data_IF_791060065674
#
_entry.id   IF_791060065674
#
_cell.length_a   1.000
_cell.length_b   1.000
_cell.length_c   1.000
_cell.angle_alpha   90.00
_cell.angle_beta   90.00
_cell.angle_gamma   90.00
#
_symmetry.space_group_name_H-M   'P 1'
#
loop_
_entity.id
_entity.type
_entity.pdbx_description
1 polymer ?
#
# COMPACT_ATOMS: atom_id res chain seq x y z
N UNK A 1 1.92 75.15 -34.40
CA UNK A 1 2.79 75.00 -34.98
C UNK A 1 4.01 74.48 -34.53
N UNK A 2 4.42 73.50 -35.51
CA UNK A 2 5.22 72.36 -35.31
C UNK A 2 6.51 72.37 -34.14
N UNK A 3 7.06 70.79 -34.00
CA UNK A 3 7.99 70.42 -33.47
C UNK A 3 8.01 70.23 -32.36
N UNK A 4 8.90 68.75 -31.92
CA UNK A 4 8.90 68.06 -31.03
C UNK A 4 10.67 68.20 -31.51
N UNK A 5 11.87 68.18 -30.59
CA UNK A 5 12.03 66.61 -29.79
C UNK A 5 12.47 66.70 -28.53
N UNK A 6 12.49 66.09 -27.65
CA UNK A 6 14.14 65.19 -27.16
C UNK A 6 14.41 65.19 -25.18
N UNK A 7 14.57 63.98 -24.79
CA UNK A 7 14.75 63.48 -23.47
C UNK A 7 15.79 64.12 -22.88
N UNK A 8 15.80 63.99 -21.67
CA UNK A 8 16.60 63.69 -20.63
C UNK A 8 16.19 63.05 -19.17
N UNK A 9 17.00 62.04 -18.55
CA UNK A 9 16.76 61.38 -17.62
C UNK A 9 16.71 61.66 -15.89
N UNK A 10 16.05 60.70 -15.16
CA UNK A 10 16.02 59.99 -13.53
C UNK A 10 16.65 61.57 -12.81
N UNK A 11 15.52 61.19 -11.52
CA UNK A 11 15.86 61.36 -10.37
C UNK A 11 14.71 60.68 -9.64
N UNK A 12 15.18 59.46 -9.19
CA UNK A 12 15.51 59.27 -7.81
C UNK A 12 14.07 59.09 -6.79
N UNK A 13 13.65 58.17 -6.78
CA UNK A 13 12.63 57.93 -5.61
C UNK A 13 12.77 56.74 -4.67
N UNK A 14 12.74 56.40 -3.49
CA UNK A 14 14.00 55.51 -2.62
C UNK A 14 13.53 54.82 -2.12
N UNK A 15 14.50 53.71 -2.04
CA UNK A 15 14.82 52.95 -1.53
C UNK A 15 13.95 52.01 -0.76
N UNK A 16 12.54 51.09 -1.08
CA UNK A 16 12.26 50.26 -0.44
C UNK A 16 12.56 48.62 0.07
N UNK A 17 13.44 48.62 1.02
CA UNK A 17 14.18 47.10 1.35
C UNK A 17 12.69 46.52 1.66
N UNK A 18 12.15 45.82 0.97
CA UNK A 18 11.55 44.69 1.26
C UNK A 18 12.45 43.44 1.02
N UNK A 19 12.07 42.54 2.33
CA UNK A 19 12.89 41.12 2.58
C UNK A 19 13.15 40.44 1.44
N UNK A 20 14.03 39.93 0.95
CA UNK A 20 13.90 38.79 -0.46
C UNK A 20 13.07 37.28 0.30
N UNK A 21 12.01 36.98 -0.65
CA UNK A 21 10.86 36.30 -0.30
C UNK A 21 11.69 34.92 -0.28
N UNK A 22 11.85 33.74 0.69
CA UNK A 22 12.52 32.48 0.83
C UNK A 22 12.15 31.92 -0.42
N UNK A 23 13.45 31.34 -1.14
CA UNK A 23 13.40 30.59 -2.73
C UNK A 23 12.35 29.54 -1.99
N UNK A 24 11.69 28.47 -2.98
CA UNK A 24 11.07 27.33 -2.86
C UNK A 24 12.28 26.20 -2.44
N UNK A 25 11.77 25.72 -1.37
CA UNK A 25 12.22 24.64 -0.85
C UNK A 25 12.44 23.13 -1.34
N UNK A 26 13.49 23.11 -2.28
CA UNK A 26 13.91 21.91 -2.85
C UNK A 26 12.90 20.36 -2.74
N UNK A 27 12.69 19.95 -3.61
CA UNK A 27 12.22 18.29 -2.70
C UNK A 27 13.48 17.74 -2.02
N UNK A 28 14.98 17.68 -3.11
CA UNK A 28 16.69 17.40 -2.40
C UNK A 28 16.69 17.98 -0.88
N UNK A 29 16.39 19.02 -1.23
CA UNK A 29 16.83 19.93 0.36
C UNK A 29 15.57 19.15 1.91
N UNK A 30 14.26 18.86 1.00
CA UNK A 30 13.76 18.52 1.82
C UNK A 30 14.41 16.85 2.22
N UNK A 31 15.07 16.40 1.68
CA UNK A 31 15.53 15.08 1.71
C UNK A 31 16.93 15.39 2.20
N UNK A 32 17.57 15.87 2.07
CA UNK A 32 18.95 16.63 3.07
C UNK A 32 18.19 16.65 4.28
N UNK A 33 17.56 17.34 4.60
CA UNK A 33 17.21 17.70 6.07
C UNK A 33 16.79 16.67 6.73
N UNK A 34 15.69 15.80 5.97
CA UNK A 34 15.18 14.44 6.83
C UNK A 34 16.49 13.70 6.89
N UNK A 35 17.39 13.43 6.18
CA UNK A 35 18.92 12.98 6.41
C UNK A 35 19.69 12.99 7.56
N UNK A 36 19.95 14.46 7.49
CA UNK A 36 20.37 15.00 8.85
C UNK A 36 19.97 14.81 10.32
N UNK A 37 18.15 14.66 10.53
CA UNK A 37 18.05 14.31 11.45
C UNK A 37 17.90 13.38 11.70
N UNK A 38 17.53 11.39 10.76
CA UNK A 38 17.48 10.38 10.56
C UNK A 38 18.99 10.02 11.58
N UNK A 39 19.89 10.50 10.74
CA UNK A 39 21.33 10.02 11.12
C UNK A 39 21.86 10.37 12.46
N UNK A 40 20.72 11.48 13.12
CA UNK A 40 20.62 11.45 14.53
C UNK A 40 20.46 10.89 15.74
N UNK A 41 20.99 10.28 16.43
CA UNK A 41 20.50 9.13 17.10
C UNK A 41 18.96 9.78 18.30
N UNK A 42 18.04 9.40 18.34
CA UNK A 42 17.13 9.47 19.01
C UNK A 42 17.83 9.88 21.02
N UNK A 43 17.77 11.65 21.33
CA UNK A 43 18.25 11.17 22.55
C UNK A 43 17.26 11.17 23.68
N UNK A 44 18.09 10.35 24.50
CA UNK A 44 17.18 10.19 25.78
C UNK A 44 15.47 10.03 25.62
N UNK A 45 14.69 8.80 24.67
CA UNK A 45 13.55 9.27 24.75
C UNK A 45 12.65 8.53 25.91
N UNK A 46 11.41 8.78 26.34
CA UNK A 46 11.17 8.27 27.28
C UNK A 46 10.63 6.79 27.43
N UNK A 47 10.81 6.25 28.80
CA UNK A 47 10.29 4.88 28.44
C UNK A 47 9.42 3.85 27.71
N UNK A 48 9.45 3.24 27.14
CA UNK A 48 8.10 2.54 25.95
C UNK A 48 8.07 3.64 25.26
N UNK A 49 8.58 4.56 24.33
CA UNK A 49 8.33 5.43 23.26
C UNK A 49 9.16 4.65 21.92
N UNK A 50 8.79 4.10 20.83
CA UNK A 50 9.16 2.70 20.00
C UNK A 50 9.83 4.00 19.06
N UNK A 51 9.74 5.01 18.79
CA UNK A 51 9.77 5.75 17.55
C UNK A 51 8.75 7.49 18.06
N UNK A 52 10.11 8.58 16.95
CA UNK A 52 9.36 9.68 17.25
C UNK A 52 9.49 10.37 15.77
N UNK A 53 8.42 11.17 15.30
CA UNK A 53 8.30 12.14 14.11
C UNK A 53 9.04 13.31 14.41
N UNK A 54 10.09 13.63 13.78
CA UNK A 54 10.94 15.20 13.93
C UNK A 54 9.89 16.15 12.41
N UNK A 55 9.82 17.10 13.41
CA UNK A 55 9.30 18.08 12.36
C UNK A 55 10.51 18.63 11.40
N UNK A 56 10.26 18.45 10.12
CA UNK A 56 11.14 19.06 9.03
C UNK A 56 10.81 20.38 8.08
N UNK A 57 9.77 20.53 7.90
CA UNK A 57 8.76 21.78 7.44
C UNK A 57 8.69 22.77 8.54
N UNK A 58 8.74 24.04 7.70
CA UNK A 58 8.29 25.60 8.72
C UNK A 58 6.99 25.48 9.74
N UNK A 59 6.34 24.71 9.23
CA UNK A 59 5.28 24.50 10.02
C UNK A 59 5.35 23.93 10.81
N UNK A 60 5.22 22.79 10.24
CA UNK A 60 5.52 21.22 11.58
C UNK A 60 6.63 21.67 12.91
N UNK A 61 7.29 22.50 12.47
CA UNK A 61 8.49 23.05 13.38
C UNK A 61 7.64 24.24 14.26
N UNK A 62 6.61 24.87 13.63
CA UNK A 62 5.87 26.09 14.76
C UNK A 62 4.93 25.41 15.14
N UNK A 63 4.53 24.28 15.64
CA UNK A 63 3.54 23.57 16.37
C UNK A 63 3.90 23.74 17.79
N UNK A 64 2.18 24.64 18.69
CA UNK A 64 2.82 24.47 19.86
C UNK A 64 3.42 23.21 20.99
N UNK A 65 3.36 21.91 20.46
CA UNK A 65 3.17 21.21 21.24
C UNK A 65 5.19 20.78 20.92
N UNK A 66 5.53 21.11 19.94
CA UNK A 66 7.19 21.30 19.76
C UNK A 66 7.16 20.63 18.70
N UNK A 67 8.98 20.57 17.98
CA UNK A 67 9.19 19.75 17.20
C UNK A 67 9.05 18.44 16.95
N UNK A 68 8.86 17.91 17.93
CA UNK A 68 8.82 15.98 18.14
C UNK A 68 7.83 15.64 18.18
N UNK A 69 7.09 14.95 17.74
CA UNK A 69 5.76 14.06 18.48
C UNK A 69 6.30 12.21 18.67
N UNK A 70 6.10 11.78 19.78
CA UNK A 70 6.16 11.36 20.51
C UNK A 70 5.42 9.42 20.10
N UNK A 71 5.80 8.67 19.72
CA UNK A 71 5.38 7.30 19.23
C UNK A 71 5.27 6.43 20.91
N UNK A 72 4.62 6.03 21.37
CA UNK A 72 4.97 5.17 22.86
C UNK A 72 3.87 4.07 22.52
N UNK A 73 2.21 4.46 22.49
CA UNK A 73 2.00 3.16 22.47
C UNK A 73 1.24 2.26 21.00
N UNK A 74 0.82 1.65 20.35
CA UNK A 74 0.75 0.77 19.77
C UNK A 74 0.02 1.18 18.37
N UNK A 75 -1.06 2.10 18.65
CA UNK A 75 -1.77 3.23 17.72
C UNK A 75 -1.82 4.06 18.27
N UNK A 76 -1.58 5.67 17.24
CA UNK A 76 -1.33 6.73 17.09
C UNK A 76 -2.37 7.51 15.88
N UNK A 77 -3.33 7.95 16.22
CA UNK A 77 -4.58 9.23 15.53
C UNK A 77 -3.92 10.26 15.07
N UNK A 78 -3.52 10.96 14.28
CA UNK A 78 -3.29 12.41 14.00
C UNK A 78 -4.31 12.79 12.98
N UNK A 79 -4.72 14.04 13.53
CA UNK A 79 -5.57 14.82 12.84
C UNK A 79 -5.65 16.15 13.70
N UNK A 80 -6.75 17.02 13.39
CA UNK A 80 -6.86 18.32 13.76
C UNK A 80 -7.75 18.56 14.86
N UNK A 81 -9.04 17.28 15.19
CA UNK A 81 -9.79 17.39 16.15
C UNK A 81 -9.17 15.80 17.11
N UNK A 82 -8.25 15.30 17.69
CA UNK A 82 -7.47 14.62 17.75
C UNK A 82 -7.93 15.02 19.32
N UNK A 83 -8.13 14.08 19.91
CA UNK A 83 -8.28 14.19 21.96
C UNK A 83 -6.44 14.97 22.28
N UNK A 84 -5.71 13.81 22.45
CA UNK A 84 -4.50 14.27 22.91
C UNK A 84 -4.07 15.32 21.81
N UNK A 85 -3.51 16.31 22.78
CA UNK A 85 -2.70 17.76 21.86
C UNK A 85 -1.48 17.36 21.42
N UNK A 86 -0.34 16.07 21.97
CA UNK A 86 0.30 15.85 21.20
C UNK A 86 0.39 15.03 19.44
N UNK A 87 -0.79 14.78 19.03
CA UNK A 87 -0.93 14.43 17.82
C UNK A 87 -1.69 15.24 16.89
N UNK A 88 -2.06 16.61 17.32
CA UNK A 88 -2.88 17.61 16.91
C UNK A 88 -1.94 18.44 15.94
N UNK A 89 -2.94 18.40 14.66
CA UNK A 89 -2.28 19.61 13.51
C UNK A 89 -3.25 20.71 13.64
N UNK A 90 -2.87 21.73 14.21
CA UNK A 90 -4.13 22.80 14.13
C UNK A 90 -4.13 23.27 12.69
N UNK A 91 -4.12 22.26 11.57
CA UNK A 91 -4.45 23.20 9.94
C UNK A 91 -6.23 22.67 10.01
N UNK A 92 -6.45 23.76 9.25
CA UNK A 92 -8.00 23.27 8.45
C UNK A 92 -8.20 22.63 6.97
N UNK A 93 -6.53 22.38 6.92
CA UNK A 93 -7.05 21.60 5.60
C UNK A 93 -6.62 20.05 6.48
N UNK A 94 -6.34 19.86 7.07
CA UNK A 94 -5.85 18.57 8.13
C UNK A 94 -7.53 18.30 8.47
N UNK A 95 -7.95 16.75 8.15
CA UNK A 95 -9.12 16.23 9.01
C UNK A 95 -8.87 16.08 10.63
N UNK A 96 -10.03 15.59 11.07
CA UNK A 96 -10.13 15.61 12.48
C UNK A 96 -9.66 14.76 12.41
N UNK A 97 -9.63 13.29 12.00
CA UNK A 97 -8.70 12.27 12.36
C UNK A 97 -8.34 11.97 10.88
N UNK A 98 -6.75 12.45 10.28
CA UNK A 98 -6.61 12.01 9.06
C UNK A 98 -5.49 11.21 9.01
N UNK A 99 -4.99 10.77 9.90
CA UNK A 99 -4.27 9.46 9.77
C UNK A 99 -4.19 9.09 10.98
N UNK A 100 -3.63 7.30 10.82
CA UNK A 100 -2.97 6.77 11.90
C UNK A 100 -1.77 5.99 12.09
N UNK A 101 -1.03 5.90 12.95
CA UNK A 101 0.47 5.11 12.67
C UNK A 101 0.13 4.16 14.09
N UNK A 102 0.31 2.56 13.63
CA UNK A 102 0.71 1.63 14.53
C UNK A 102 1.25 1.12 13.95
N UNK A 103 1.92 0.25 15.43
CA UNK A 103 2.76 -1.16 15.39
C UNK A 103 2.04 -2.37 15.07
N UNK A 104 1.90 -2.79 14.27
CA UNK A 104 1.72 -4.28 13.61
C UNK A 104 2.11 -5.83 14.87
N UNK A 105 1.35 -5.94 15.70
CA UNK A 105 1.73 -6.81 16.86
C UNK A 105 1.27 -8.03 16.64
N UNK A 106 0.39 -8.13 15.31
CA UNK A 106 0.42 -9.43 15.21
C UNK A 106 1.80 -10.21 14.66
N UNK A 107 2.38 -9.21 13.52
CA UNK A 107 3.06 -9.86 12.59
C UNK A 107 4.80 -9.90 13.56
N UNK A 108 4.67 -8.85 14.41
CA UNK A 108 5.24 -9.00 15.47
C UNK A 108 5.66 -9.91 16.36
N UNK A 109 4.76 -10.68 16.52
CA UNK A 109 4.87 -12.13 17.63
C UNK A 109 4.84 -13.42 16.91
N UNK A 110 4.65 -13.23 15.34
CA UNK A 110 5.28 -13.88 14.80
C UNK A 110 6.99 -13.86 14.28
N UNK A 111 7.19 -13.25 14.44
CA UNK A 111 8.89 -12.78 13.80
C UNK A 111 9.50 -12.13 15.17
N UNK A 112 10.26 -13.30 16.06
CA UNK A 112 10.69 -12.56 17.76
C UNK A 112 12.10 -11.84 17.35
N UNK A 113 12.34 -12.19 16.16
CA UNK A 113 14.27 -11.93 15.58
C UNK A 113 14.20 -10.53 14.71
N UNK A 114 13.25 -9.57 14.21
CA UNK A 114 12.71 -8.84 13.69
C UNK A 114 12.27 -6.96 14.26
N UNK A 115 12.35 -6.02 14.13
CA UNK A 115 11.86 -5.00 14.49
C UNK A 115 10.09 -5.09 14.35
N UNK A 116 9.00 -5.08 14.67
CA UNK A 116 7.91 -5.00 14.71
C UNK A 116 7.67 -3.90 13.67
N UNK A 117 7.52 -4.22 12.74
CA UNK A 117 6.99 -3.44 11.36
C UNK A 117 5.61 -2.38 11.83
N UNK A 118 5.84 -1.03 11.45
CA UNK A 118 5.31 0.26 11.68
C UNK A 118 4.61 0.53 10.17
N UNK A 119 3.16 0.52 10.51
CA UNK A 119 2.34 0.85 9.79
C UNK A 119 1.81 2.25 9.37
N UNK A 120 1.35 3.05 8.51
CA UNK A 120 0.85 4.27 7.96
C UNK A 120 -0.88 3.98 7.60
N UNK A 121 -1.82 4.38 7.74
CA UNK A 121 -2.82 4.21 7.05
C UNK A 121 -4.02 5.51 7.52
N UNK A 122 -3.64 5.91 5.92
CA UNK A 122 -4.49 7.62 5.61
C UNK A 122 -5.92 7.14 6.04
N UNK A 123 -6.74 8.15 6.47
CA UNK A 123 -8.14 8.16 6.71
C UNK A 123 -8.68 9.75 6.54
N UNK A 124 -8.24 10.31 5.50
CA UNK A 124 -8.08 11.78 5.34
C UNK A 124 -8.98 11.91 4.55
N UNK A 125 -9.54 13.40 3.83
CA UNK A 125 -10.09 13.70 2.90
C UNK A 125 -8.75 14.44 1.93
N UNK A 126 -7.85 14.81 2.40
CA UNK A 126 -6.93 15.43 1.09
C UNK A 126 -5.67 14.48 1.33
N UNK A 127 -5.61 13.73 1.25
CA UNK A 127 -4.73 12.72 2.25
C UNK A 127 -3.08 12.91 2.34
N UNK A 128 -2.50 11.87 2.81
CA UNK A 128 -1.21 11.74 3.29
C UNK A 128 -0.05 11.69 2.26
N UNK A 129 0.69 12.84 2.34
CA UNK A 129 2.17 11.51 1.22
C UNK A 129 3.46 11.03 2.22
N UNK A 130 3.68 10.53 1.97
CA UNK A 130 4.74 9.15 2.45
C UNK A 130 5.99 9.48 1.26
N UNK A 131 6.86 9.76 1.36
CA UNK A 131 8.20 10.41 0.40
C UNK A 131 7.70 10.65 -0.95
N UNK A 132 7.02 11.95 -1.18
CA UNK A 132 6.02 12.65 -2.44
C UNK A 132 4.76 11.28 -2.64
N UNK A 133 4.96 10.75 -2.32
CA UNK A 133 3.99 9.25 -2.57
C UNK A 133 2.64 9.70 -1.86
N UNK A 134 1.33 10.02 -2.46
CA UNK A 134 0.37 10.25 -2.00
C UNK A 134 -0.66 9.06 -1.26
N UNK A 135 -1.15 8.95 -0.30
CA UNK A 135 -1.98 7.85 0.87
C UNK A 135 -3.65 8.68 0.43
N UNK A 136 -4.63 7.91 0.23
CA UNK A 136 -5.81 8.55 0.61
C UNK A 136 -6.29 7.08 1.07
N UNK A 137 -7.75 7.83 1.78
CA UNK A 137 -8.69 7.12 2.40
C UNK A 137 -8.57 5.25 2.12
N UNK A 138 -8.97 5.14 1.22
CA UNK A 138 -9.22 4.19 0.29
C UNK A 138 -7.47 3.21 -0.24
N UNK A 139 -6.56 3.90 -0.04
CA UNK A 139 -5.23 3.15 -0.21
C UNK A 139 -5.12 2.10 0.70
N UNK A 140 -4.11 0.90 0.68
CA UNK A 140 -3.55 0.22 1.70
C UNK A 140 -2.61 0.78 2.69
N UNK A 141 -2.60 0.22 3.87
CA UNK A 141 -1.60 0.77 4.90
C UNK A 141 -0.06 0.57 4.24
N UNK A 142 0.41 1.70 4.35
CA UNK A 142 1.71 1.62 3.93
C UNK A 142 2.64 1.68 4.97
N UNK A 143 3.84 0.53 4.90
CA UNK A 143 4.86 0.60 5.90
C UNK A 143 5.73 1.43 6.08
N UNK A 144 6.62 1.95 7.19
CA UNK A 144 6.96 3.11 7.35
C UNK A 144 8.28 2.16 7.89
N UNK A 145 9.31 3.08 7.57
CA UNK A 145 10.86 2.74 7.41
C UNK A 145 11.00 4.01 8.17
N UNK A 146 12.96 3.89 9.09
CA UNK A 146 13.33 4.89 9.48
C UNK A 146 14.05 5.86 8.66
N UNK A 147 13.68 7.18 8.49
CA UNK A 147 14.26 8.33 7.43
C UNK A 147 12.72 8.86 6.50
N UNK A 148 11.78 7.65 6.88
CA UNK A 148 10.81 8.45 5.78
C UNK A 148 10.16 9.73 6.51
N UNK A 149 9.47 10.54 5.26
CA UNK A 149 9.12 11.87 5.37
C UNK A 149 7.55 11.52 4.88
N UNK A 150 6.81 11.95 6.17
CA UNK A 150 5.55 12.09 6.26
C UNK A 150 4.90 13.37 6.19
N UNK A 151 3.64 13.97 5.24
CA UNK A 151 3.50 15.14 4.93
C UNK A 151 2.35 15.28 4.94
N UNK A 152 1.51 15.78 5.84
CA UNK A 152 -0.20 16.17 5.43
C UNK A 152 -0.26 16.95 4.53
N UNK A 153 -1.57 16.82 3.77
CA UNK A 153 -2.40 17.56 2.94
C UNK A 153 -1.67 17.95 1.72
N UNK A 154 -0.47 18.14 1.61
CA UNK A 154 0.06 19.31 0.61
C UNK A 154 1.80 18.05 0.31
N UNK A 155 2.59 18.27 -0.63
CA UNK A 155 3.72 17.37 -0.65
C UNK A 155 4.76 17.73 0.19
N UNK A 156 5.82 17.38 0.79
CA UNK A 156 6.70 17.81 1.58
C UNK A 156 7.66 19.01 1.63
N UNK A 157 7.72 19.59 0.16
CA UNK A 157 8.55 21.01 -0.13
C UNK A 157 7.64 21.91 -0.63
N UNK A 158 6.09 21.97 -0.31
CA UNK A 158 5.09 22.84 -0.09
C UNK A 158 5.32 23.80 1.21
N UNK A 159 5.20 25.39 1.15
CA UNK A 159 5.28 25.47 1.83
C UNK A 159 4.11 25.92 3.39
N UNK A 160 3.42 25.62 2.79
CA UNK A 160 1.92 25.08 3.38
C UNK A 160 2.15 23.85 4.32
N UNK A 161 3.22 23.10 3.87
CA UNK A 161 3.47 21.57 4.07
C UNK A 161 3.17 21.84 5.89
N UNK A 162 3.00 21.08 6.52
CA UNK A 162 3.23 20.06 7.39
C UNK A 162 4.11 18.61 7.49
N UNK A 163 5.30 18.28 7.31
CA UNK A 163 6.14 17.25 7.01
C UNK A 163 7.04 16.96 8.16
N UNK A 164 7.28 15.83 8.42
CA UNK A 164 7.76 15.03 9.57
C UNK A 164 8.65 13.96 9.19
N UNK A 165 9.85 13.57 9.50
CA UNK A 165 11.01 12.47 9.35
C UNK A 165 10.34 11.93 10.13
N UNK A 166 10.04 10.24 10.02
CA UNK A 166 9.89 9.08 10.97
C UNK A 166 11.34 8.10 11.24
N UNK A 167 11.55 8.80 12.33
CA UNK A 167 12.99 8.11 12.98
C UNK A 167 12.29 6.94 14.38
N UNK A 168 13.35 5.94 14.20
CA UNK A 168 12.79 4.93 14.86
C UNK A 168 13.87 4.87 16.29
N UNK A 169 13.70 4.52 17.11
CA UNK A 169 14.51 4.91 18.83
C UNK A 169 15.42 3.51 18.87
N UNK A 170 15.64 2.42 18.26
CA UNK A 170 16.05 1.34 18.33
C UNK A 170 16.61 1.37 16.69
N UNK A 171 17.18 2.08 15.54
CA UNK A 171 17.94 1.57 14.69
C UNK A 171 18.42 1.40 14.92
N UNK A 172 19.08 0.04 14.26
CA UNK A 172 20.59 0.11 14.51
C UNK A 172 21.41 0.78 13.55
N UNK A 173 22.00 1.34 13.38
CA UNK A 173 22.87 2.10 12.75
C UNK A 173 23.29 0.85 11.58
N UNK A 174 22.10 1.58 10.84
CA UNK A 174 22.97 0.88 9.02
C UNK A 174 23.36 1.96 8.37
N UNK A 175 24.41 2.62 8.49
CA UNK A 175 25.60 3.10 8.10
C UNK A 175 26.82 2.62 8.69
N UNK A 176 27.23 1.87 7.53
CA UNK A 176 29.34 1.74 7.68
C UNK A 176 29.92 3.03 7.44
N UNK A 177 30.45 3.27 8.38
CA UNK A 177 31.92 4.03 7.81
C UNK A 177 32.54 4.15 9.22
N UNK A 178 33.49 3.87 9.38
CA UNK A 178 34.20 4.00 11.07
C UNK A 178 34.54 5.40 11.05
N UNK A 179 34.15 5.99 12.05
CA UNK A 179 35.93 6.80 13.07
C UNK A 179 35.46 6.66 14.22
N UNK A 180 35.82 5.56 15.25
CA UNK A 180 35.99 5.90 16.84
C UNK A 180 37.09 6.83 17.10
N UNK A 181 36.93 8.13 17.30
CA UNK A 181 37.71 9.08 17.72
C UNK A 181 37.61 9.08 19.07
N UNK A 182 38.05 8.52 20.20
CA UNK A 182 38.58 8.55 21.57
C UNK A 182 39.87 9.62 22.05
N UNK A 183 39.53 10.82 21.77
CA UNK A 183 40.52 11.59 21.75
C UNK A 183 41.02 11.60 23.69
N UNK A 184 41.62 10.51 23.98
CA UNK A 184 42.16 11.30 25.24
C UNK A 184 43.56 11.86 25.15
N UNK A 185 43.40 13.46 25.85
CA UNK A 185 44.77 13.91 26.31
C UNK A 185 45.07 13.06 27.57
N UNK A 186 46.52 12.74 27.69
CA UNK A 186 47.27 12.28 28.68
C UNK A 186 48.85 13.42 28.96
N UNK A 187 48.43 14.04 30.24
CA UNK A 187 49.10 15.05 30.43
C UNK A 187 51.05 14.78 30.56
N UNK A 188 51.43 15.59 30.20
CA UNK A 188 52.84 15.91 30.73
C UNK A 188 52.68 16.08 32.30
N UNK A 189 54.35 14.84 32.40
CA UNK A 189 54.39 14.99 33.78
C UNK A 189 56.15 15.59 33.68
N UNK A 190 56.19 16.57 33.78
CA UNK A 190 57.54 17.31 34.17
C UNK A 190 58.51 16.82 35.38
N UNK A 191 59.58 15.88 35.15
CA UNK A 191 59.80 15.62 36.20
C UNK A 191 61.55 17.01 36.20
N UNK A 192 62.02 17.90 36.88
CA UNK A 192 62.38 18.63 37.47
C UNK A 192 64.00 17.80 37.68
N UNK A 193 64.54 18.20 37.38
CA UNK A 193 66.01 17.34 37.70
C UNK A 193 66.66 18.94 38.10
N UNK A 194 66.52 19.49 39.34
CA UNK A 194 67.25 20.57 40.48
C UNK A 194 68.87 20.12 40.23
N UNK A 195 69.83 20.99 39.27
CA UNK A 195 70.97 21.48 39.53
C UNK A 195 71.66 20.64 40.54
N UNK A 196 72.37 20.28 41.16
CA UNK A 196 73.01 20.10 42.30
C UNK A 196 74.71 20.78 42.16
N UNK A 197 74.61 21.96 43.01
CA UNK A 197 75.70 23.12 43.04
C UNK A 197 76.77 21.75 43.07
N UNK A 198 77.76 23.34 42.79
CA UNK A 198 78.87 22.74 41.79
C UNK A 198 80.30 21.91 42.50
N UNK A 199 80.65 20.39 42.33
CA UNK A 199 81.91 20.25 42.42
C UNK A 199 82.74 21.21 41.78
N UNK A 200 83.16 22.02 42.60
CA UNK A 200 84.38 22.89 42.28
C UNK A 200 86.07 22.04 42.79
N UNK A 201 86.72 22.23 42.75
CA UNK A 201 88.48 21.83 42.64
C UNK A 201 88.52 20.51 41.31
N UNK A 202 89.17 21.60 40.41
CA UNK A 202 90.89 22.35 40.76
C UNK A 202 91.84 21.20 40.53
N UNK A 203 92.67 20.97 39.20
CA UNK A 203 93.87 20.96 39.16
C UNK A 203 94.89 20.33 40.62
N UNK A 204 94.95 18.88 40.78
CA UNK A 204 95.79 18.78 42.13
C UNK A 204 96.64 17.44 41.08
N UNK A 205 97.76 17.80 40.62
CA UNK A 205 98.41 16.47 40.18
C UNK A 205 99.07 16.14 41.06
N UNK A 206 98.24 15.24 41.70
CA UNK A 206 98.58 14.77 42.84
C UNK A 206 98.10 13.14 43.09
N UNK A 207 99.03 12.36 44.01
CA UNK A 207 98.08 10.81 43.96
C UNK A 207 97.32 10.97 44.49
N UNK A 208 96.39 10.01 43.32
CA UNK A 208 94.51 10.22 43.89
C UNK A 208 94.49 8.82 45.20
N UNK A 209 93.69 9.40 45.79
CA UNK A 209 93.61 8.91 47.34
C UNK A 209 92.75 7.55 46.95
N UNK A 210 93.11 6.47 47.31
CA UNK A 210 93.07 4.81 47.36
C UNK A 210 91.49 4.50 47.79
N UNK A 211 91.01 4.79 48.23
CA UNK A 211 89.73 5.17 48.76
C UNK A 211 88.71 5.51 47.61
N UNK A 212 89.32 6.45 46.64
CA UNK A 212 88.46 7.04 45.80
C UNK A 212 88.18 5.99 44.72
N UNK A 213 90.03 5.28 44.48
CA UNK A 213 90.07 4.54 43.38
C UNK A 213 89.17 3.43 43.51
N UNK A 214 89.12 2.66 44.93
CA UNK A 214 87.99 1.59 45.73
C UNK A 214 86.49 1.95 45.29
N UNK A 215 86.29 3.44 45.54
CA UNK A 215 84.92 3.28 45.65
C UNK A 215 84.10 3.53 43.95
N UNK A 216 85.42 4.03 43.29
CA UNK A 216 85.65 3.85 41.41
C UNK A 216 85.20 2.41 41.19
N UNK A 217 85.82 1.62 41.88
CA UNK A 217 85.95 0.38 41.14
C UNK A 217 84.86 -0.79 41.50
N UNK A 218 84.22 -0.69 43.28
CA UNK A 218 82.85 -0.86 43.22
C UNK A 218 81.65 -0.35 42.54
N UNK A 219 81.27 0.90 42.88
CA UNK A 219 80.41 1.62 41.65
C UNK A 219 80.37 0.80 39.93
N UNK A 220 81.77 1.15 39.35
CA UNK A 220 82.22 0.12 38.11
C UNK A 220 81.51 -0.98 37.75
N UNK A 221 81.89 -2.06 39.13
CA UNK A 221 81.54 -3.46 38.98
C UNK A 221 79.95 -3.18 39.65
N UNK A 222 79.12 -2.74 40.31
CA UNK A 222 78.04 -2.25 40.53
C UNK A 222 77.13 -1.77 39.34
N UNK A 223 77.82 -0.83 38.20
CA UNK A 223 77.14 -0.23 36.96
C UNK A 223 77.24 -1.54 36.06
N UNK A 224 78.40 -2.00 36.17
CA UNK A 224 78.34 -3.46 35.23
C UNK A 224 77.31 -4.68 35.43
N UNK A 225 77.43 -4.91 36.54
CA UNK A 225 75.75 -5.88 37.08
C UNK A 225 74.73 -5.30 36.65
N UNK A 226 74.26 -4.03 37.09
CA UNK A 226 73.02 -3.46 36.39
C UNK A 226 72.81 -3.39 34.76
N UNK A 227 74.00 -3.25 33.97
CA UNK A 227 73.90 -3.24 32.39
C UNK A 227 73.37 -4.57 32.06
N UNK A 228 74.54 -5.52 32.93
CA UNK A 228 74.11 -7.05 32.68
C UNK A 228 72.68 -7.56 33.03
N UNK A 229 72.03 -6.88 34.08
CA UNK A 229 70.45 -7.33 35.04
C UNK A 229 69.39 -6.49 33.70
N UNK A 230 69.94 -5.58 32.91
CA UNK A 230 69.29 -4.68 31.99
C UNK A 230 69.19 -5.31 30.94
N UNK A 231 70.25 -5.83 30.88
CA UNK A 231 70.34 -6.28 29.04
C UNK A 231 69.44 -7.60 28.93
N UNK A 232 69.61 -8.77 30.23
CA UNK A 232 68.99 -9.88 30.20
C UNK A 232 67.13 -9.11 29.95
N UNK A 233 67.21 -8.41 30.95
CA UNK A 233 65.44 -7.64 31.31
C UNK A 233 65.12 -7.59 30.00
N UNK A 234 65.65 -6.73 28.94
CA UNK A 234 65.55 -6.25 27.48
C UNK A 234 65.55 -7.65 26.64
N UNK A 235 65.78 -8.42 26.54
CA UNK A 235 65.70 -9.74 26.02
C UNK A 235 64.54 -10.06 26.44
N UNK A 236 64.14 -10.54 27.58
CA UNK A 236 63.31 -11.22 28.33
C UNK A 236 61.97 -10.10 27.29
N UNK A 237 62.15 -9.04 27.62
CA UNK A 237 60.64 -8.12 27.13
C UNK A 237 60.87 -8.45 25.60
N UNK A 238 61.65 -8.58 25.01
CA UNK A 238 61.80 -8.74 23.56
C UNK A 238 61.14 -9.98 22.99
N UNK A 239 61.46 -11.42 23.64
CA UNK A 239 61.28 -12.62 23.49
C UNK A 239 59.66 -12.73 23.71
N UNK A 240 59.49 -11.84 25.05
CA UNK A 240 57.58 -11.70 25.43
C UNK A 240 56.65 -11.31 24.25
N UNK A 241 57.14 -9.64 23.74
CA UNK A 241 56.87 -9.26 22.93
C UNK A 241 56.63 -9.97 21.31
N UNK A 242 57.50 -10.78 21.25
CA UNK A 242 57.61 -11.82 19.80
C UNK A 242 56.34 -12.38 20.02
N UNK A 243 56.47 -13.23 20.92
CA UNK A 243 55.29 -14.15 21.21
C UNK A 243 53.96 -13.74 21.25
N UNK A 244 53.72 -12.41 22.26
CA UNK A 244 52.73 -12.27 22.42
C UNK A 244 52.01 -11.47 20.27
N UNK A 245 53.32 -11.02 19.88
CA UNK A 245 52.98 -10.59 18.43
C UNK A 245 51.96 -11.78 18.13
N UNK A 246 53.22 -13.01 17.51
CA UNK A 246 52.62 -14.44 16.95
C UNK A 246 51.42 -14.68 17.68
N UNK A 247 50.50 -14.85 18.84
CA UNK A 247 49.85 -15.00 19.71
C UNK A 247 48.31 -14.09 18.74
N UNK A 248 48.65 -12.91 18.50
CA UNK A 248 47.56 -11.81 18.54
C UNK A 248 47.47 -11.90 17.12
N UNK A 249 48.41 -12.24 15.93
CA UNK A 249 48.34 -12.71 14.66
C UNK A 249 47.58 -13.65 14.21
N UNK A 250 48.19 -15.16 15.24
CA UNK A 250 46.95 -16.04 15.50
C UNK A 250 45.79 -16.20 15.32
N UNK A 251 45.58 -15.63 16.63
CA UNK A 251 43.89 -15.09 16.86
C UNK A 251 43.26 -14.28 16.34
N UNK A 252 43.93 -13.11 15.46
CA UNK A 252 43.11 -12.60 14.12
C UNK A 252 43.07 -13.38 13.22
N UNK A 253 44.15 -14.57 12.83
CA UNK A 253 43.74 -15.11 11.71
C UNK A 253 42.26 -15.87 12.79
N UNK A 254 42.12 -16.75 13.52
CA UNK A 254 41.02 -17.17 13.54
C UNK A 254 39.91 -17.12 13.78
N UNK A 255 39.86 -15.73 14.41
CA UNK A 255 38.53 -14.89 14.54
C UNK A 255 38.30 -14.39 12.86
N UNK A 256 38.96 -13.68 11.88
CA UNK A 256 38.36 -13.81 10.67
C UNK A 256 38.13 -15.26 9.66
N UNK A 257 38.37 -16.39 9.93
CA UNK A 257 37.98 -17.84 9.88
C UNK A 257 36.82 -17.98 10.11
N UNK A 258 36.55 -17.90 11.36
CA UNK A 258 35.27 -18.55 11.89
C UNK A 258 34.40 -17.50 11.67
N UNK A 259 34.79 -16.32 11.62
CA UNK A 259 34.02 -15.14 11.04
C UNK A 259 33.32 -15.11 9.51
N UNK A 260 34.51 -15.11 8.65
CA UNK A 260 34.17 -15.75 7.28
C UNK A 260 33.39 -16.95 6.95
N UNK A 261 33.40 -18.13 7.83
CA UNK A 261 33.06 -19.23 7.92
C UNK A 261 31.39 -19.40 8.39
N UNK A 262 31.18 -18.52 9.32
CA UNK A 262 29.67 -18.47 9.39
C UNK A 262 29.06 -17.55 8.57
N UNK A 263 29.45 -16.71 8.17
CA UNK A 263 28.47 -15.76 6.90
C UNK A 263 29.16 -16.24 5.71
N UNK A 264 29.52 -17.82 5.57
CA UNK A 264 29.72 -18.31 4.16
C UNK A 264 28.76 -19.23 5.03
N UNK A 265 28.16 -20.17 5.57
CA UNK A 265 27.27 -20.94 5.40
C UNK A 265 25.49 -20.15 6.30
N UNK A 266 26.08 -18.27 6.47
CA UNK A 266 24.64 -18.25 6.50
C UNK A 266 24.06 -17.87 5.05
N UNK A 267 24.87 -17.76 3.95
CA UNK A 267 24.64 -17.28 2.68
C UNK A 267 24.28 -18.99 1.52
N UNK A 268 25.00 -20.17 1.87
CA UNK A 268 24.07 -20.75 1.73
C UNK A 268 22.75 -21.74 1.94
N UNK A 269 23.02 -21.38 3.40
CA UNK A 269 21.36 -21.09 3.86
C UNK A 269 20.72 -20.67 3.57
N UNK A 270 20.34 -19.22 3.24
CA UNK A 270 19.46 -18.33 2.51
C UNK A 270 19.17 -18.97 1.16
N UNK A 271 20.35 -19.07 0.14
CA UNK A 271 20.56 -19.64 -0.94
C UNK A 271 19.16 -20.74 -1.26
N UNK A 272 19.97 -21.74 -0.53
CA UNK A 272 18.89 -22.81 -0.18
C UNK A 272 17.17 -22.70 0.07
N UNK A 273 16.97 -21.78 0.83
CA UNK A 273 16.00 -21.18 1.84
C UNK A 273 15.20 -20.25 -0.06
N UNK A 274 16.35 -19.59 -0.59
CA UNK A 274 15.38 -19.00 -1.62
C UNK A 274 15.39 -19.96 -2.76
N UNK A 275 16.08 -21.00 -2.84
CA UNK A 275 15.57 -22.29 -4.09
C UNK A 275 14.24 -22.46 -3.59
N UNK A 276 13.97 -22.91 -2.73
CA UNK A 276 13.08 -23.59 -2.38
C UNK A 276 11.78 -22.91 -2.44
N UNK A 277 11.60 -22.01 -1.68
CA UNK A 277 10.81 -20.98 -1.93
C UNK A 277 10.36 -20.64 -3.65
N UNK A 278 11.55 -20.32 -4.41
CA UNK A 278 11.12 -20.22 -6.13
C UNK A 278 10.61 -21.47 -6.63
N UNK A 279 11.00 -22.38 -5.93
CA UNK A 279 10.22 -23.87 -6.55
C UNK A 279 8.86 -23.80 -6.08
N UNK A 280 8.60 -23.52 -4.67
CA UNK A 280 6.92 -23.13 -4.04
C UNK A 280 6.44 -22.29 -4.91
N UNK A 281 6.81 -21.25 -5.74
CA UNK A 281 6.46 -20.23 -6.12
C UNK A 281 5.61 -20.72 -7.85
N UNK A 282 7.39 -21.56 -8.80
CA UNK A 282 6.99 -22.48 -9.75
C UNK A 282 5.33 -22.89 -9.35
N UNK A 283 5.30 -24.10 -8.20
CA UNK A 283 4.02 -25.08 -8.42
C UNK A 283 3.15 -24.26 -8.06
N UNK A 284 3.33 -23.16 -7.56
CA UNK A 284 2.15 -22.26 -7.26
C UNK A 284 1.51 -21.97 -8.58
N UNK A 285 2.37 -21.22 -9.34
CA UNK A 285 2.19 -20.90 -10.68
C UNK A 285 1.24 -21.77 -11.86
N UNK A 286 1.86 -23.06 -11.67
CA UNK A 286 1.48 -24.06 -12.74
C UNK A 286 -0.09 -24.56 -12.18
N UNK A 287 -0.57 -24.53 -10.63
CA UNK A 287 -1.59 -24.50 -10.16
C UNK A 287 -2.65 -23.45 -10.40
N UNK A 288 -2.40 -21.99 -10.30
CA UNK A 288 -2.77 -21.22 -11.25
C UNK A 288 -3.22 -21.12 -12.49
N UNK A 289 -2.34 -21.09 -13.12
CA UNK A 289 -2.89 -21.74 -14.44
C UNK A 289 -4.15 -22.67 -14.88
N UNK A 290 -3.71 -23.65 -14.49
CA UNK A 290 -5.07 -25.25 -14.30
C UNK A 290 -5.86 -24.46 -13.98
N UNK A 291 -6.21 -24.04 -12.65
CA UNK A 291 -7.02 -23.65 -11.96
C UNK A 291 -7.89 -22.07 -13.12
N UNK A 292 -7.28 -21.52 -13.75
CA UNK A 292 -7.95 -20.77 -14.66
C UNK A 292 -8.46 -20.95 -15.56
N UNK A 293 -7.44 -22.53 -16.19
CA UNK A 293 -8.11 -22.84 -17.76
C UNK A 293 -9.64 -23.72 -17.15
N UNK A 294 -9.38 -24.49 -16.27
CA UNK A 294 -10.82 -25.02 -15.60
C UNK A 294 -11.89 -23.89 -15.16
N UNK A 295 -11.55 -22.91 -14.82
CA UNK A 295 -12.68 -21.35 -14.43
C UNK A 295 -13.06 -21.01 -16.15
N UNK A 296 -11.99 -21.12 -17.43
CA UNK A 296 -12.86 -20.74 -18.23
C UNK A 296 -13.68 -22.03 -19.55
N UNK A 297 -13.44 -23.35 -19.18
CA UNK A 297 -13.90 -24.48 -19.24
C UNK A 297 -15.20 -24.40 -19.02
N UNK A 298 -15.36 -23.84 -17.49
CA UNK A 298 -16.56 -24.14 -16.53
C UNK A 298 -17.71 -22.74 -17.09
N UNK A 299 -16.65 -21.68 -17.63
CA UNK A 299 -17.72 -20.37 -18.02
C UNK A 299 -18.33 -20.62 -19.92
N UNK A 300 -17.28 -21.13 -20.26
CA UNK A 300 -17.76 -22.11 -21.77
C UNK A 300 -19.32 -22.86 -21.47
N UNK A 301 -18.83 -23.77 -20.74
CA UNK A 301 -20.04 -24.85 -20.28
C UNK A 301 -21.34 -24.26 -19.92
N UNK A 302 -20.90 -23.36 -19.20
CA UNK A 302 -22.45 -22.06 -18.37
C UNK A 302 -22.53 -21.50 -19.80
N UNK A 303 -22.08 -20.82 -20.74
CA UNK A 303 -22.48 -20.27 -21.72
C UNK A 303 -23.40 -20.85 -22.98
N UNK A 304 -22.62 -22.04 -23.43
CA UNK A 304 -23.74 -23.35 -24.00
C UNK A 304 -24.78 -23.66 -23.26
N UNK A 305 -24.59 -23.45 -22.35
CA UNK A 305 -26.19 -23.78 -20.83
C UNK A 305 -26.92 -22.80 -21.49
N UNK A 306 -26.46 -21.78 -21.45
CA UNK A 306 -27.75 -20.93 -21.47
C UNK A 306 -28.17 -20.41 -22.63
N UNK A 307 -26.82 -20.88 -23.67
CA UNK A 307 -27.78 -20.45 -25.35
C UNK A 307 -28.85 -21.40 -25.36
N UNK A 308 -28.20 -22.60 -24.99
CA UNK A 308 -29.57 -23.93 -25.08
C UNK A 308 -30.75 -23.85 -24.78
N UNK A 309 -30.58 -23.03 -23.40
CA UNK A 309 -31.65 -22.91 -22.45
C UNK A 309 -32.94 -21.24 -23.55
N UNK A 310 -32.18 -20.79 -23.49
CA UNK A 310 -32.80 -19.44 -25.04
C UNK A 310 -33.15 -20.04 -25.96
N UNK A 311 -32.64 -20.94 -26.16
CA UNK A 311 -32.82 -21.65 -27.49
C UNK A 311 -34.26 -22.78 -27.34
N UNK A 312 -34.68 -23.66 -26.26
CA UNK A 312 -35.27 -23.49 -25.74
C UNK A 312 -36.96 -22.89 -25.54
N UNK A 313 -36.49 -22.12 -25.02
CA UNK A 313 -37.54 -20.82 -24.59
C UNK A 313 -38.08 -20.63 -25.95
N UNK A 314 -37.51 -20.31 -27.31
CA UNK A 314 -37.79 -19.95 -28.43
C UNK A 314 -38.83 -21.09 -29.12
N UNK A 315 -38.58 -21.91 -28.69
CA UNK A 315 -39.33 -23.58 -29.44
C UNK A 315 -40.42 -23.44 -29.03
N UNK A 316 -40.65 -23.39 -27.43
CA UNK A 316 -41.33 -23.26 -26.31
C UNK A 316 -42.55 -21.82 -26.76
N UNK A 317 -42.29 -20.88 -26.85
CA UNK A 317 -42.78 -19.55 -26.76
C UNK A 317 -43.91 -19.76 -28.65
N UNK A 318 -42.85 -20.29 -30.07
CA UNK A 318 -42.94 -20.27 -31.42
C UNK A 318 -44.49 -21.49 -31.08
N UNK A 319 -44.00 -22.81 -30.73
CA UNK A 319 -45.63 -24.00 -30.52
C UNK A 319 -46.30 -22.82 -29.80
N UNK A 320 -46.59 -22.26 -28.16
CA UNK A 320 -47.35 -21.78 -27.70
C UNK A 320 -48.13 -20.81 -28.96
N UNK A 321 -47.49 -19.70 -29.85
CA UNK A 321 -47.94 -19.03 -30.88
C UNK A 321 -48.70 -20.03 -31.72
N UNK A 322 -48.45 -21.01 -32.35
CA UNK A 322 -49.18 -22.00 -33.24
C UNK A 322 -49.85 -22.77 -32.56
N UNK A 323 -50.57 -22.96 -31.07
CA UNK A 323 -51.38 -23.77 -30.54
C UNK A 323 -52.24 -22.60 -30.88
N UNK A 324 -52.27 -21.13 -29.79
CA UNK A 324 -53.03 -20.33 -29.95
C UNK A 324 -53.97 -19.83 -31.52
N UNK A 325 -53.18 -20.02 -32.67
CA UNK A 325 -53.90 -20.32 -33.94
C UNK A 325 -54.66 -21.38 -34.32
N UNK A 326 -53.99 -22.22 -34.40
CA UNK A 326 -55.00 -23.42 -34.19
C UNK A 326 -55.84 -23.66 -33.56
N UNK A 327 -56.07 -23.51 -32.16
CA UNK A 327 -57.25 -23.21 -31.32
C UNK A 327 -58.27 -21.97 -31.54
N UNK A 328 -57.97 -20.92 -32.56
CA UNK A 328 -58.60 -19.82 -33.05
C UNK A 328 -58.93 -20.37 -34.41
N UNK A 329 -58.63 -20.90 -35.05
CA UNK A 329 -59.20 -21.56 -36.25
C UNK A 329 -60.24 -23.02 -36.09
N UNK A 330 -60.07 -23.64 -34.86
CA UNK A 330 -60.37 -24.32 -34.64
C UNK A 330 -62.30 -23.90 -33.93
N UNK A 331 -62.34 -22.59 -33.49
CA UNK A 331 -63.34 -22.00 -33.16
C UNK A 331 -64.21 -21.38 -33.86
N UNK A 332 -63.39 -20.50 -35.51
CA UNK A 332 -64.09 -20.25 -36.16
C UNK A 332 -64.69 -21.61 -36.71
N UNK A 333 -64.23 -22.31 -37.37
CA UNK A 333 -64.63 -23.52 -38.00
C UNK A 333 -66.09 -24.18 -37.01
N UNK A 334 -65.67 -24.22 -35.92
CA UNK A 334 -66.76 -24.14 -35.14
C UNK A 334 -68.23 -23.30 -35.39
N UNK A 335 -68.08 -22.12 -35.55
CA UNK A 335 -68.81 -21.07 -35.43
C UNK A 335 -69.53 -21.13 -36.99
N UNK A 336 -68.76 -21.66 -37.56
CA UNK A 336 -69.12 -21.77 -39.39
C UNK A 336 -69.90 -23.08 -39.41
N UNK A 337 -69.77 -24.00 -38.53
CA UNK A 337 -70.59 -25.00 -39.04
C UNK A 337 -71.70 -24.61 -38.14
N UNK A 338 -71.76 -24.09 -37.31
CA UNK A 338 -72.87 -23.43 -36.05
C UNK A 338 -73.94 -22.67 -37.58
N UNK A 339 -73.47 -21.50 -37.94
CA UNK A 339 -73.93 -20.92 -39.24
C UNK A 339 -74.37 -21.69 -39.96
N UNK A 340 -73.50 -22.71 -40.83
CA UNK A 340 -74.31 -23.15 -41.99
C UNK A 340 -75.31 -24.46 -41.24
N UNK A 341 -75.52 -25.01 -40.07
CA UNK A 341 -76.63 -25.68 -39.70
C UNK A 341 -77.94 -24.84 -39.33
N UNK A 342 -77.73 -23.64 -39.20
CA UNK A 342 -78.74 -22.94 -38.50
C UNK A 342 -79.66 -21.82 -40.07
N UNK A 343 -78.71 -21.94 -40.76
CA UNK A 343 -79.08 -21.57 -42.70
C UNK A 343 -79.44 -22.63 -43.20
N UNK A 344 -79.66 -24.06 -42.92
CA UNK A 344 -79.94 -24.87 -43.86
C UNK A 344 -81.37 -25.33 -42.95
N UNK A 345 -81.30 -25.14 -41.30
CA UNK A 345 -82.48 -25.25 -41.08
C UNK A 345 -83.49 -24.14 -40.98
N UNK A 346 -83.10 -23.14 -41.70
CA UNK A 346 -84.04 -21.72 -41.56
C UNK A 346 -84.29 -22.00 -43.87
N UNK A 347 -83.46 -22.71 -44.08
CA UNK A 347 -83.79 -23.09 -45.98
C UNK A 347 -84.96 -24.35 -45.70
N UNK A 348 -84.85 -24.97 -44.51
CA UNK A 348 -85.65 -26.35 -44.49
C UNK A 348 -86.89 -26.00 -44.03
N UNK A 349 -87.08 -24.95 -43.60
CA UNK A 349 -88.33 -24.75 -42.40
C UNK A 349 -88.90 -23.43 -43.51
N UNK A 350 -88.27 -22.79 -44.51
CA UNK A 350 -88.73 -21.97 -45.26
C UNK A 350 -89.83 -22.94 -46.53
N UNK A 351 -89.02 -24.12 -46.68
CA UNK A 351 -89.48 -25.18 -48.27
C UNK A 351 -90.55 -26.06 -47.42
N UNK A 352 -90.52 -26.11 -46.21
CA UNK A 352 -91.31 -26.46 -45.23
C UNK A 352 -93.08 -25.67 -45.48
N UNK A 353 -92.85 -24.54 -45.35
CA UNK A 353 -93.98 -23.15 -45.52
C UNK A 353 -94.26 -23.21 -47.02
N UNK A 354 -93.40 -23.48 -47.57
CA UNK A 354 -93.83 -23.80 -48.69
C UNK A 354 -94.98 -24.69 -49.93
N UNK A 355 -93.89 -25.50 -49.09
CA UNK A 355 -95.04 -26.83 -49.63
C UNK A 355 -96.42 -26.86 -48.67
N UNK A 356 -96.85 -26.34 -47.42
CA UNK A 356 -97.32 -26.46 -46.92
C UNK A 356 -98.51 -25.37 -47.44
N UNK A 357 -98.52 -24.18 -48.09
CA UNK A 357 -98.99 -22.82 -48.72
C UNK A 357 -99.37 -23.79 -50.13
N UNK A 358 -98.73 -24.29 -50.70
CA UNK A 358 -99.29 -25.33 -51.82
C UNK A 358 -100.42 -25.96 -51.77
N UNK A 359 -100.22 -26.78 -50.86
CA UNK A 359 -100.81 -27.74 -50.18
C UNK A 359 -102.29 -27.19 -50.36
N UNK A 360 -102.37 -26.59 -49.21
CA UNK A 360 -103.31 -25.36 -48.61
C UNK A 360 -104.06 -25.05 -50.12
N UNK A 361 -103.46 -24.25 -51.21
CA UNK A 361 -103.78 -23.88 -52.14
C UNK A 361 -104.66 -24.49 -52.86
N UNK A 362 -104.10 -25.83 -53.00
CA UNK A 362 -104.86 -27.16 -53.56
C UNK A 362 -105.62 -27.58 -53.20
N UNK A 363 -105.81 -27.50 -52.19
CA UNK A 363 -106.86 -27.77 -50.99
C UNK A 363 -108.29 -27.10 -52.01
N UNK A 364 -107.98 -25.51 -51.57
CA UNK A 364 -108.77 -24.69 -51.59
C UNK A 364 -108.98 -25.10 -53.11
N UNK A 365 -108.46 -25.15 -54.14
CA UNK A 365 -108.98 -25.64 -56.28
C UNK A 365 -109.77 -26.74 -56.01
N UNK A 366 -109.71 -27.65 -55.01
CA UNK A 366 -110.04 -29.03 -55.12
C UNK A 366 -111.77 -28.94 -54.41
N UNK A 367 -111.61 -28.01 -53.04
CA UNK A 367 -112.92 -27.64 -52.94
C UNK A 367 -113.97 -26.92 -53.40
N UNK A 368 -113.25 -25.59 -54.07
CA UNK A 368 -113.92 -24.89 -55.17
C UNK A 368 -113.84 -25.49 -56.27
N UNK A 369 -113.42 -26.43 -56.88
CA UNK A 369 -113.86 -27.76 -58.20
C UNK A 369 -115.41 -28.18 -57.88
N UNK A 370 -114.71 -28.94 -56.37
CA UNK A 370 -115.64 -29.79 -55.88
C UNK A 370 -117.38 -28.74 -55.55
N UNK A 371 -117.27 -27.82 -55.19
CA UNK A 371 -118.30 -26.93 -55.35
C UNK A 371 -118.85 -26.68 -56.50
N UNK A 372 -118.28 -26.27 -57.26
CA UNK A 372 -118.69 -25.98 -58.39
C UNK A 372 -119.43 -27.34 -59.47
N UNK A 373 -118.75 -28.47 -59.26
CA UNK A 373 -119.34 -29.72 -59.76
C UNK A 373 -120.77 -29.64 -58.48
N UNK A 374 -121.29 -29.60 -57.38
CA UNK A 374 -122.17 -30.07 -56.78
C UNK A 374 -123.41 -28.93 -56.93
N UNK A 375 -123.06 -27.47 -57.89
CA UNK A 375 -124.24 -26.30 -57.74
C UNK A 375 -124.19 -27.41 -59.48
N UNK A 376 -123.34 -27.25 -60.50
CA UNK A 376 -124.00 -28.32 -61.37
C UNK A 376 -125.54 -29.22 -61.19
N UNK A 377 -124.35 -30.39 -60.84
CA UNK A 377 -125.40 -31.11 -60.88
C UNK A 377 -126.61 -30.82 -59.85
N UNK A 378 -127.11 -29.81 -58.94
CA UNK A 378 -128.43 -29.16 -58.35
C UNK A 378 -129.12 -28.69 -59.50
N UNK A 379 -128.10 -27.87 -60.45
CA UNK A 379 -128.85 -27.12 -61.72
C UNK A 379 -129.51 -28.46 -62.36
N UNK A 380 -128.46 -29.38 -62.63
CA UNK A 380 -129.41 -30.35 -63.86
C UNK A 380 -130.41 -31.22 -63.17
N UNK A 381 -130.36 -31.32 -61.92
CA UNK A 381 -131.30 -31.96 -61.19
C UNK A 381 -132.43 -31.17 -61.41
N UNK A 382 -132.81 -29.79 -61.08
CA UNK A 382 -133.89 -28.52 -61.30
C UNK A 382 -134.22 -28.49 -62.55
N UNK A 383 -133.46 -28.88 -63.73
CA UNK A 383 -134.07 -29.62 -65.23
C UNK A 383 -134.33 -30.32 -65.26
N UNK A 384 -134.48 -31.28 -64.37
CA UNK A 384 -134.67 -33.09 -64.80
C UNK A 384 -136.55 -32.61 -63.92
N UNK A 385 -136.43 -31.66 -63.28
CA UNK A 385 -138.42 -31.73 -62.51
C UNK A 385 -139.53 -30.69 -63.04
N UNK A 386 -139.07 -30.29 -64.60
CA UNK A 386 -139.75 -29.36 -65.73
C UNK A 386 -139.72 -30.12 -66.50
#
# INVERSE_FOLDING_TARGET
>A
MLVTPKMASKAESPVSCTPPKPSPVGADEMRAVARKFADQPVQNPEPGVWAVLTAISKKARLRSEGMNILLSADEHILGRTVENPRFRISAVSVSGNHCKIYKDTVIGELQRDEPVPVYLKDSSTNGTYVNWNKFMKRSPPTKLNHGDIISFTTPPHHDASYAFVYREVNAVSCVGNGTTILKRKSGEMGSESKRLKGLGIGSSDGPVSLDDVRRLEKSNAELREQLEAHVVTIETLRTASKTAEEQHEKELKEFKESTSSSYLEQTKSLQLALEGKQKQLDTLSTLNTELQNSIKDLDERLSASKQSRADADEIIQSQKANICELEEQLSEERNLRIEERDKAAEDLKSALHKVQAEAQDEMKRQTEAYLKQQKEQKEFIIKLQV
#
